data_IF_950367742237
#
_entry.id   IF_950367742237
#
_cell.length_a   1.000
_cell.length_b   1.000
_cell.length_c   1.000
_cell.angle_alpha   90.00
_cell.angle_beta   90.00
_cell.angle_gamma   90.00
#
_symmetry.space_group_name_H-M   'P 1'
#
loop_
_entity.id
_entity.type
_entity.pdbx_description
1 polymer ?
#
# COMPACT_ATOMS: atom_id res chain seq x y z
N UNK A 1 -12.13 -22.91 20.73
CA UNK A 1 -12.49 -20.83 20.23
C UNK A 1 -11.21 -20.74 20.60
N UNK A 2 -10.67 -19.91 21.33
CA UNK A 2 -9.69 -19.65 21.66
C UNK A 2 -8.30 -20.07 20.93
N UNK A 3 -8.23 -21.44 21.96
CA UNK A 3 -7.55 -22.58 21.07
C UNK A 3 -6.85 -22.47 19.56
N UNK A 4 -8.21 -22.39 18.81
CA UNK A 4 -8.44 -22.21 17.29
C UNK A 4 -7.77 -20.95 17.00
N UNK A 5 -7.62 -19.42 17.34
CA UNK A 5 -7.09 -18.69 16.99
C UNK A 5 -5.77 -18.18 17.35
N UNK A 6 -5.52 -18.80 18.60
CA UNK A 6 -4.10 -18.90 18.92
C UNK A 6 -3.01 -20.36 17.88
N UNK A 7 -3.84 -20.73 17.15
CA UNK A 7 -3.08 -21.62 16.08
C UNK A 7 -3.13 -21.37 15.13
N UNK A 8 -4.01 -20.18 14.73
CA UNK A 8 -4.52 -19.52 12.91
C UNK A 8 -3.20 -18.59 13.37
N UNK A 9 -3.22 -17.90 14.13
CA UNK A 9 -2.08 -16.62 14.42
C UNK A 9 -0.62 -17.52 14.67
N UNK A 10 -0.28 -18.61 15.26
CA UNK A 10 0.55 -19.63 15.02
C UNK A 10 1.26 -19.68 13.67
N UNK A 11 0.59 -19.82 13.01
CA UNK A 11 0.56 -20.68 11.69
C UNK A 11 1.10 -18.94 10.73
N UNK A 12 0.08 -18.03 10.65
CA UNK A 12 0.38 -16.53 10.22
C UNK A 12 1.53 -16.12 10.39
N UNK A 13 2.10 -15.89 11.74
CA UNK A 13 3.64 -15.70 12.29
C UNK A 13 4.46 -16.43 11.35
N UNK A 14 4.68 -17.91 11.20
CA UNK A 14 5.41 -18.52 10.43
C UNK A 14 5.29 -17.87 9.06
N UNK A 15 4.47 -17.96 8.50
CA UNK A 15 4.35 -17.52 7.24
C UNK A 15 5.09 -16.17 6.83
N UNK A 16 4.80 -15.53 7.96
CA UNK A 16 5.57 -14.22 7.46
C UNK A 16 7.10 -14.43 8.26
N UNK A 17 7.67 -15.17 8.89
CA UNK A 17 8.85 -15.18 9.24
C UNK A 17 9.66 -16.24 8.33
N UNK A 18 9.15 -16.91 7.42
CA UNK A 18 9.75 -17.68 6.28
C UNK A 18 9.62 -16.69 4.77
N UNK A 19 8.74 -15.61 5.36
CA UNK A 19 8.85 -14.73 4.11
C UNK A 19 9.88 -13.74 4.43
N UNK A 20 9.83 -13.00 5.34
CA UNK A 20 10.84 -12.10 5.92
C UNK A 20 12.26 -13.06 6.14
N UNK A 21 12.34 -14.38 6.03
CA UNK A 21 14.00 -14.86 6.37
C UNK A 21 14.03 -15.56 4.51
N UNK A 22 13.44 -15.68 4.31
CA UNK A 22 13.81 -15.68 2.14
C UNK A 22 14.40 -14.32 1.65
N UNK A 23 13.16 -13.13 2.02
CA UNK A 23 13.62 -11.90 1.73
C UNK A 23 14.96 -11.37 2.04
N UNK A 24 15.16 -11.36 3.28
CA UNK A 24 16.31 -11.18 3.69
C UNK A 24 17.72 -11.58 3.07
N UNK A 25 17.67 -12.86 2.64
CA UNK A 25 18.47 -13.85 2.30
C UNK A 25 19.26 -13.46 1.47
N UNK A 26 18.02 -12.55 0.35
CA UNK A 26 18.02 -12.41 -1.30
C UNK A 26 18.23 -10.96 -1.67
N UNK A 27 18.21 -9.86 -0.56
CA UNK A 27 18.13 -8.55 -0.40
C UNK A 27 18.55 -7.52 0.73
N UNK A 28 19.76 -7.46 0.51
CA UNK A 28 20.21 -6.38 2.06
C UNK A 28 19.41 -4.74 1.24
N UNK A 29 19.10 -4.36 2.36
CA UNK A 29 18.80 -2.55 2.27
C UNK A 29 19.95 -1.93 1.88
N UNK A 30 20.96 -2.74 2.42
CA UNK A 30 22.44 -1.38 2.48
C UNK A 30 22.79 -1.40 0.86
N UNK A 31 23.08 -2.60 0.02
CA UNK A 31 23.65 -3.10 -1.25
C UNK A 31 22.57 -2.21 -2.08
N UNK A 32 21.09 -2.07 -2.27
CA UNK A 32 20.44 -1.71 -2.65
C UNK A 32 20.14 -0.34 -3.03
N UNK A 33 19.05 -0.29 -4.40
CA UNK A 33 18.21 1.29 -4.02
C UNK A 33 17.08 1.19 -3.79
N UNK A 34 16.85 2.28 -2.85
CA UNK A 34 15.53 2.32 -2.35
C UNK A 34 13.93 1.80 -3.01
N UNK A 35 13.75 2.08 -4.19
CA UNK A 35 12.94 1.55 -5.13
C UNK A 35 13.15 0.32 -5.62
N UNK A 36 14.66 -0.78 -5.97
CA UNK A 36 14.88 -1.97 -5.76
C UNK A 36 14.29 -2.64 -4.26
N UNK A 37 14.52 -2.54 -3.60
CA UNK A 37 14.62 -3.01 -2.61
C UNK A 37 12.80 -3.04 -1.82
N UNK A 38 12.49 -1.91 -2.34
CA UNK A 38 10.94 -1.69 -2.07
C UNK A 38 9.76 -2.32 -3.13
N UNK A 39 10.79 -2.89 -4.84
CA UNK A 39 10.53 -3.68 -5.29
C UNK A 39 10.20 -5.25 -4.88
N UNK A 40 11.55 -5.63 -4.62
CA UNK A 40 11.51 -7.25 -3.95
C UNK A 40 10.55 -7.47 -2.70
N UNK A 41 10.31 -5.88 -1.73
CA UNK A 41 9.88 -6.13 -0.43
C UNK A 41 8.46 -6.48 -1.12
N UNK A 42 7.61 -5.66 -1.87
CA UNK A 42 6.22 -5.72 -2.35
C UNK A 42 6.37 -7.54 -3.13
N UNK A 43 7.20 -8.20 -3.83
CA UNK A 43 6.99 -9.34 -4.70
C UNK A 43 7.09 -10.22 -3.83
N UNK A 44 7.94 -9.86 -2.31
CA UNK A 44 7.79 -11.16 -1.15
C UNK A 44 6.27 -11.00 -0.79
N UNK A 45 5.71 -10.37 -1.03
CA UNK A 45 4.29 -10.34 -0.12
C UNK A 45 4.39 -9.68 1.29
N UNK A 46 5.66 -8.48 1.36
CA UNK A 46 5.93 -8.13 2.68
C UNK A 46 5.56 -6.48 2.69
N UNK A 47 4.38 -5.91 1.65
CA UNK A 47 4.06 -4.58 1.39
C UNK A 47 2.73 -4.47 2.12
N UNK A 48 1.95 -5.02 1.93
CA UNK A 48 0.57 -5.34 2.94
C UNK A 48 0.09 -6.53 3.62
N UNK A 49 0.80 -7.11 4.37
CA UNK A 49 0.50 -8.69 4.62
C UNK A 49 -0.97 -8.88 4.74
N UNK A 50 -1.75 -8.10 4.88
CA UNK A 50 -3.60 -8.40 4.74
C UNK A 50 -3.85 -8.36 3.17
N UNK A 51 -2.74 -7.93 2.00
CA UNK A 51 -3.56 -8.17 0.62
C UNK A 51 -3.25 -9.82 -0.04
N UNK A 52 -3.47 -9.85 -0.99
CA UNK A 52 -3.54 -11.20 -1.78
C UNK A 52 -2.23 -11.22 -2.17
N UNK A 53 -1.72 -12.82 -2.71
CA UNK A 53 -0.79 -13.09 -2.94
C UNK A 53 -0.40 -12.34 -4.16
N UNK A 54 0.55 -11.76 -4.71
CA UNK A 54 1.06 -11.15 -6.12
C UNK A 54 0.21 -9.70 -5.65
N UNK A 55 -0.81 -8.92 -5.16
CA UNK A 55 -0.90 -7.94 -5.16
C UNK A 55 -0.43 -6.91 -3.60
N UNK A 56 0.94 -7.40 -3.47
CA UNK A 56 1.90 -6.87 -1.97
C UNK A 56 1.86 -7.57 -0.56
N UNK A 57 0.77 -8.88 -0.46
CA UNK A 57 0.84 -9.25 0.30
C UNK A 57 0.69 -10.94 0.64
N UNK A 58 0.42 -11.37 1.92
CA UNK A 58 0.84 -13.41 1.84
C UNK A 58 -0.87 -13.24 2.19
N UNK A 59 -1.74 -12.60 2.52
CA UNK A 59 -3.02 -13.13 3.07
C UNK A 59 -3.19 -13.12 4.30
N UNK A 60 -2.21 -12.83 5.18
CA UNK A 60 -2.94 -12.82 6.90
C UNK A 60 -2.75 -11.70 7.52
N UNK A 61 -3.25 -11.51 8.69
CA UNK A 61 -3.61 -10.71 9.46
C UNK A 61 -2.80 -9.40 9.85
N UNK A 62 -3.14 -8.27 9.14
CA UNK A 62 -2.55 -6.79 9.61
C UNK A 62 -1.88 -6.69 10.07
N UNK A 63 -2.07 -7.46 11.80
CA UNK A 63 -1.39 -7.62 13.50
C UNK A 63 0.24 -7.40 12.45
N UNK A 64 0.37 -8.50 11.63
CA UNK A 64 1.89 -8.84 11.19
C UNK A 64 2.56 -7.52 10.61
N UNK A 65 1.84 -6.85 10.16
CA UNK A 65 2.70 -5.60 9.24
C UNK A 65 3.70 -4.90 10.60
N UNK A 66 3.60 -4.73 11.75
CA UNK A 66 4.60 -3.91 12.42
C UNK A 66 5.52 -4.97 12.98
N UNK A 67 5.65 -6.07 12.58
CA UNK A 67 6.41 -7.52 12.98
C UNK A 67 7.66 -6.96 11.57
N UNK A 68 6.74 -6.99 10.15
CA UNK A 68 7.63 -7.34 8.99
C UNK A 68 8.68 -5.58 9.50
N UNK A 69 7.85 -4.60 9.39
CA UNK A 69 8.51 -3.29 9.75
C UNK A 69 9.60 -3.47 11.00
N UNK A 70 9.33 -3.69 11.58
CA UNK A 70 10.77 -3.62 13.05
C UNK A 70 11.89 -4.63 12.61
N UNK A 71 11.45 -6.24 11.54
CA UNK A 71 12.58 -6.42 11.06
C UNK A 71 13.65 -6.17 10.02
N UNK A 72 12.86 -5.31 9.24
CA UNK A 72 13.10 -4.36 7.91
C UNK A 72 14.09 -3.53 8.86
N UNK A 73 13.49 -2.92 9.69
CA UNK A 73 14.25 -1.52 10.25
C UNK A 73 15.45 -1.87 10.62
N UNK A 74 15.32 -3.12 11.38
CA UNK A 74 16.70 -3.57 12.33
C UNK A 74 17.38 -4.11 11.61
N UNK A 75 17.89 -4.80 10.38
CA UNK A 75 18.30 -5.17 9.51
C UNK A 75 18.75 -4.19 8.25
N UNK A 76 18.61 -2.80 8.75
CA UNK A 76 19.33 -1.83 8.02
C UNK A 76 17.92 -1.05 7.15
N UNK A 77 17.29 -1.76 6.79
CA UNK A 77 15.84 -0.43 5.71
C UNK A 77 15.54 0.52 6.01
N UNK A 78 15.87 1.50 4.89
CA UNK A 78 15.08 2.70 4.99
C UNK A 78 13.99 2.83 5.32
N UNK A 79 13.38 3.88 5.98
CA UNK A 79 11.54 3.70 6.57
C UNK A 79 10.93 4.47 5.01
N UNK A 80 9.50 4.57 5.04
CA UNK A 80 9.14 4.58 4.39
C UNK A 80 9.37 6.60 4.04
N UNK A 81 9.27 6.73 2.42
CA UNK A 81 9.11 8.53 2.72
C UNK A 81 7.93 9.12 3.30
N UNK A 82 8.11 9.63 3.96
CA UNK A 82 6.82 10.58 3.51
C UNK A 82 5.82 11.68 2.54
N UNK A 83 6.44 11.70 1.85
CA UNK A 83 5.91 11.80 0.01
C UNK A 83 5.15 10.66 -0.57
N UNK A 84 5.29 9.19 0.36
CA UNK A 84 4.38 7.58 0.07
C UNK A 84 3.06 8.32 0.66
N UNK A 85 2.88 8.69 1.77
CA UNK A 85 2.36 8.40 3.10
C UNK A 85 0.64 8.13 1.83
N UNK A 86 0.04 9.06 0.78
CA UNK A 86 -1.17 8.42 0.46
C UNK A 86 -1.63 6.99 -0.03
N UNK A 87 -0.59 6.51 0.21
CA UNK A 87 -0.25 4.93 -0.53
C UNK A 87 -1.56 4.13 0.66
N UNK A 88 -1.49 4.94 1.81
CA UNK A 88 -2.03 3.88 2.68
C UNK A 88 -4.06 4.26 2.62
N UNK A 89 -4.51 5.28 1.93
CA UNK A 89 -5.52 5.30 1.33
C UNK A 89 -5.50 4.80 -0.13
N UNK A 90 -4.95 5.00 -1.19
CA UNK A 90 -5.15 4.87 -2.51
C UNK A 90 -4.91 3.02 -2.61
N UNK A 91 -3.72 2.20 -1.80
CA UNK A 91 -3.99 1.08 -1.57
C UNK A 91 -4.78 0.04 -1.63
N UNK A 92 -5.08 0.49 -0.02
CA UNK A 92 -6.61 -0.40 0.23
C UNK A 92 -8.16 -0.04 -0.16
N UNK A 93 -8.02 0.85 -1.19
CA UNK A 93 -9.35 1.49 -2.24
C UNK A 93 -9.21 0.53 -4.05
N UNK A 94 -8.04 0.94 -3.90
CA UNK A 94 -7.64 -0.10 -5.24
C UNK A 94 -7.42 -1.56 -5.11
N UNK A 95 -7.22 -2.28 -4.04
CA UNK A 95 -7.21 -3.67 -3.30
C UNK A 95 -8.34 -3.72 -3.33
N UNK A 96 -9.27 -3.26 -2.70
CA UNK A 96 -10.74 -3.68 -2.29
C UNK A 96 -11.88 -3.83 -3.37
N UNK A 97 -11.42 -2.39 -4.33
CA UNK A 97 -12.56 -1.57 -5.53
C UNK A 97 -11.93 -2.15 -6.50
N UNK A 98 -10.64 -2.12 -7.06
CA UNK A 98 -10.30 -2.07 -8.01
C UNK A 98 -10.06 -3.44 -8.61
N UNK A 99 -10.45 -3.57 -9.71
CA UNK A 99 -9.86 -5.40 -10.80
C UNK A 99 -8.70 -5.36 -11.01
N UNK A 100 -8.23 -7.13 -11.62
CA UNK A 100 -6.89 -7.40 -11.41
C UNK A 100 -5.81 -6.68 -12.37
N UNK A 101 -6.77 -5.88 -13.40
CA UNK A 101 -5.76 -5.14 -14.32
C UNK A 101 -5.39 -3.68 -13.23
N UNK A 102 -6.55 -2.76 -12.40
CA UNK A 102 -5.76 -1.74 -11.76
C UNK A 102 -5.15 -2.09 -10.63
N UNK A 103 -5.02 -3.27 -10.34
CA UNK A 103 -4.31 -3.94 -8.80
C UNK A 103 -2.41 -4.12 -9.18
N UNK A 104 -2.80 -4.65 -10.38
CA UNK A 104 -1.53 -5.03 -11.55
C UNK A 104 -1.24 -3.47 -11.59
N UNK A 105 -1.64 -2.55 -12.04
CA UNK A 105 -0.86 -1.41 -12.73
C UNK A 105 -0.47 -0.50 -11.44
N UNK A 106 -1.29 -0.50 -10.30
CA UNK A 106 -1.29 0.59 -9.40
C UNK A 106 -0.46 0.25 -8.12
N UNK A 107 -0.75 -0.59 -7.46
CA UNK A 107 0.07 -1.11 -6.82
C UNK A 107 1.27 -1.29 -6.17
N UNK A 108 2.47 -1.83 -7.09
CA UNK A 108 3.70 -1.93 -7.41
C UNK A 108 3.89 -0.63 -7.37
N UNK A 109 3.63 0.04 -8.58
CA UNK A 109 4.64 1.17 -8.43
C UNK A 109 4.34 2.50 -7.44
N UNK A 110 2.79 2.57 -6.70
CA UNK A 110 2.39 3.26 -5.38
C UNK A 110 3.37 2.89 -4.69
N UNK A 111 3.44 1.52 -4.15
CA UNK A 111 4.80 0.75 -2.83
C UNK A 111 5.79 1.21 -3.40
N UNK A 112 6.72 1.13 -4.34
CA UNK A 112 8.07 1.79 -4.47
C UNK A 112 8.27 3.25 -5.13
N UNK A 113 7.19 4.09 -4.90
CA UNK A 113 7.81 5.04 -5.16
C UNK A 113 7.34 5.98 -6.23
N UNK A 114 7.86 4.64 -7.43
CA UNK A 114 7.94 4.86 -8.75
C UNK A 114 6.44 6.46 -8.88
N UNK A 115 5.35 5.42 -8.51
CA UNK A 115 4.67 6.78 -8.57
C UNK A 115 3.87 7.46 -7.25
N UNK A 116 3.64 8.45 -7.09
CA UNK A 116 3.83 9.70 -5.91
C UNK A 116 2.11 9.60 -6.04
N UNK A 117 1.39 9.79 -4.88
CA UNK A 117 0.00 10.01 -5.09
C UNK A 117 -0.02 10.91 -4.40
N UNK A 118 -1.65 11.82 -4.20
CA UNK A 118 -1.91 13.00 -3.65
C UNK A 118 -3.57 12.51 -3.78
N UNK A 119 -3.90 13.00 -2.31
CA UNK A 119 -5.43 13.27 -1.59
C UNK A 119 -6.01 14.51 -2.26
N UNK A 120 -7.15 14.36 -3.11
CA UNK A 120 -7.82 15.27 -3.70
C UNK A 120 -9.45 15.34 -3.17
N UNK A 121 -9.39 15.70 -2.16
CA UNK A 121 -10.76 15.75 -1.59
C UNK A 121 -11.12 16.89 -1.74
N UNK A 122 -10.64 17.84 -0.34
CA UNK A 122 -11.20 18.77 -0.01
C UNK A 122 -11.32 20.26 -1.09
N UNK A 123 -12.21 20.86 -1.33
CA UNK A 123 -12.68 22.23 -2.29
C UNK A 123 -13.05 23.61 -1.04
N UNK A 124 -12.56 24.42 -1.85
CA UNK A 124 -13.30 25.98 -1.08
C UNK A 124 -14.23 26.25 0.00
N UNK A 125 -15.67 25.09 -0.72
CA UNK A 125 -16.69 25.11 -0.35
C UNK A 125 -16.95 23.68 1.17
N UNK A 126 -15.97 22.76 0.72
CA UNK A 126 -16.53 21.84 1.26
C UNK A 126 -15.08 20.91 1.96
N UNK A 127 -15.01 20.63 3.12
CA UNK A 127 -14.14 19.96 3.92
C UNK A 127 -14.64 18.43 4.95
N UNK A 128 -15.09 18.95 5.99
CA UNK A 128 -15.91 18.09 6.47
C UNK A 128 -17.09 17.58 5.79
N UNK A 129 -17.67 18.40 5.67
CA UNK A 129 -19.49 18.02 4.79
C UNK A 129 -18.17 17.81 3.45
N UNK A 130 -18.14 16.05 3.37
CA UNK A 130 -17.73 15.73 2.20
C UNK A 130 -19.19 15.47 1.20
N UNK A 131 -20.37 15.56 1.66
CA UNK A 131 -21.54 15.59 0.89
C UNK A 131 -21.55 16.21 -0.17
N UNK A 132 -21.68 17.70 0.49
CA UNK A 132 -21.41 19.14 0.01
C UNK A 132 -20.08 19.29 -1.55
N UNK A 133 -19.30 18.55 -1.90
CA UNK A 133 -18.68 18.68 -2.78
C UNK A 133 -19.03 19.03 -4.35
N UNK A 134 -18.55 19.69 -4.78
CA UNK A 134 -18.33 20.11 -6.56
C UNK A 134 -18.02 19.64 -7.52
N UNK A 135 -16.71 19.06 -6.75
CA UNK A 135 -15.65 18.24 -8.29
C UNK A 135 -16.87 17.30 -8.87
N UNK A 136 -17.35 16.81 -10.32
CA UNK A 136 -17.73 16.36 -10.87
C UNK A 136 -17.10 15.92 -12.41
N UNK A 137 -17.14 14.53 -12.39
CA UNK A 137 -17.10 13.85 -13.48
C UNK A 137 -18.26 13.21 -14.49
N UNK A 138 -17.69 14.10 -15.87
CA UNK A 138 -18.91 12.99 -16.77
C UNK A 138 -18.56 12.36 -17.78
N UNK A 139 -18.54 11.65 -18.17
CA UNK A 139 -18.16 10.50 -18.75
C UNK A 139 -18.47 10.56 -20.50
N UNK A 140 -17.39 10.48 -21.16
CA UNK A 140 -17.44 10.83 -22.36
C UNK A 140 -16.92 9.64 -23.83
N UNK A 141 -17.14 8.62 -24.13
CA UNK A 141 -17.46 7.54 -24.86
C UNK A 141 -16.38 6.62 -23.87
N UNK A 142 -15.06 6.74 -24.14
CA UNK A 142 -14.25 5.47 -22.57
C UNK A 142 -13.48 6.39 -21.63
N UNK A 143 -13.97 7.71 -21.91
CA UNK A 143 -13.25 8.89 -21.11
C UNK A 143 -14.00 9.68 -19.99
N UNK A 144 -13.06 10.28 -19.20
CA UNK A 144 -14.17 10.62 -18.01
C UNK A 144 -13.49 12.24 -18.18
N UNK A 145 -14.42 13.26 -18.31
CA UNK A 145 -14.55 14.65 -18.01
C UNK A 145 -14.57 15.68 -16.69
N UNK A 146 -13.35 15.55 -16.05
CA UNK A 146 -13.45 16.06 -14.50
C UNK A 146 -13.18 17.51 -14.72
N UNK A 147 -14.12 18.19 -13.94
CA UNK A 147 -14.25 19.49 -13.48
C UNK A 147 -14.62 19.99 -12.08
N UNK A 148 -13.63 20.54 -11.65
CA UNK A 148 -13.51 21.36 -9.96
C UNK A 148 -12.59 21.87 -9.69
N UNK A 149 -12.60 22.31 -8.30
CA UNK A 149 -11.52 23.07 -7.12
C UNK A 149 -11.14 22.12 -6.61
N UNK A 150 -9.91 22.04 -6.09
CA UNK A 150 -9.55 20.89 -5.00
C UNK A 150 -8.31 21.94 -4.14
N UNK A 151 -8.47 21.79 -2.88
CA UNK A 151 -7.60 22.64 -2.11
C UNK A 151 -7.07 21.80 -1.15
N UNK A 152 -5.84 22.56 -0.23
CA UNK A 152 -4.74 21.72 1.20
C UNK A 152 -4.20 20.36 0.20
N UNK A 153 -3.84 19.67 -0.96
CA UNK A 153 -3.61 19.37 -1.92
C UNK A 153 -2.16 18.75 -1.32
N UNK A 154 -1.71 17.82 -0.18
CA UNK A 154 -0.41 17.65 0.16
C UNK A 154 0.10 16.68 -1.36
N UNK A 155 1.48 17.24 -1.25
CA UNK A 155 2.45 16.41 -2.52
C UNK A 155 1.31 16.49 -3.84
N UNK A 156 1.33 17.36 -4.17
CA UNK A 156 0.79 18.30 -5.72
C UNK A 156 1.02 19.27 -6.15
#
# INVERSE_FOLDING_TARGET
MADILDSEASVEAAVVADALENFLKLNDPKEMTYEEFRGAQFDHGLAWVQFDKGSGGLGVSPVFQRQVEASLHANGAKPMQPAMFFMHLAGPTIHTHGDESNKKRFLRPMFTGQERWCQLFSEPGAGSDFAGLATRAIADGEEWVVNGQKVWNTMA
#
